data_IF_971469165117
#
_entry.id   IF_971469165117
#
_cell.length_a   1.000
_cell.length_b   1.000
_cell.length_c   1.000
_cell.angle_alpha   90.00
_cell.angle_beta   90.00
_cell.angle_gamma   90.00
#
_symmetry.space_group_name_H-M   'P 1'
#
loop_
_entity.id
_entity.type
_entity.pdbx_description
1 polymer ?
#
# COMPACT_ATOMS: atom_id res chain seq x y z
N UNK A 1 54.53 35.68 -6.98
CA UNK A 1 55.81 35.84 -7.70
C UNK A 1 55.92 33.90 -7.26
N UNK A 2 56.92 33.60 -8.23
CA UNK A 2 57.17 32.55 -9.18
C UNK A 2 57.26 31.57 -7.95
N UNK A 3 56.87 30.58 -9.09
CA UNK A 3 57.44 28.80 -9.12
C UNK A 3 58.49 28.54 -9.55
N UNK A 4 59.40 28.16 -9.47
CA UNK A 4 59.50 26.41 -10.17
C UNK A 4 59.81 25.29 -9.85
N UNK A 5 59.81 23.96 -10.39
CA UNK A 5 60.72 22.58 -10.56
C UNK A 5 60.10 21.47 -10.80
N UNK A 6 59.68 21.63 -11.87
CA UNK A 6 60.30 20.47 -13.08
C UNK A 6 60.84 19.39 -12.79
N UNK A 7 60.84 17.88 -12.88
CA UNK A 7 60.61 17.29 -14.29
C UNK A 7 60.72 15.64 -14.14
N UNK A 8 59.57 15.76 -15.28
CA UNK A 8 59.62 14.34 -15.91
C UNK A 8 59.19 12.71 -15.52
N UNK A 9 58.65 12.07 -15.61
CA UNK A 9 57.47 11.13 -17.10
C UNK A 9 58.32 9.78 -18.10
N UNK A 10 57.41 8.85 -17.28
CA UNK A 10 56.93 7.84 -18.13
C UNK A 10 55.54 7.07 -17.37
N UNK A 11 54.67 6.43 -18.76
CA UNK A 11 54.64 5.62 -19.58
C UNK A 11 54.13 4.46 -19.40
N UNK A 12 53.22 4.30 -19.47
CA UNK A 12 52.10 3.00 -19.55
C UNK A 12 50.82 3.00 -19.92
N UNK A 13 50.32 3.28 -21.30
CA UNK A 13 49.48 2.76 -21.91
C UNK A 13 49.07 1.15 -21.99
N UNK A 14 48.46 0.93 -21.36
CA UNK A 14 47.56 -0.47 -21.68
C UNK A 14 46.97 -0.60 -22.88
N UNK A 15 46.98 -0.83 -24.03
CA UNK A 15 46.37 -1.14 -25.38
C UNK A 15 45.57 -2.71 -24.87
N UNK A 16 44.54 -2.74 -24.25
CA UNK A 16 43.77 -3.93 -24.29
C UNK A 16 43.34 -4.16 -25.80
N UNK A 17 44.12 -5.23 -26.50
CA UNK A 17 43.15 -5.63 -27.44
C UNK A 17 41.80 -6.36 -27.04
N UNK A 18 40.33 -5.79 -27.13
CA UNK A 18 38.90 -6.64 -26.91
C UNK A 18 38.93 -7.35 -28.12
N UNK A 19 39.22 -8.43 -27.89
CA UNK A 19 38.46 -8.95 -28.93
C UNK A 19 36.97 -9.33 -28.69
N UNK A 20 35.92 -9.51 -30.00
CA UNK A 20 34.86 -9.27 -29.91
C UNK A 20 33.98 -10.73 -28.91
N UNK A 21 33.99 -10.31 -27.67
CA UNK A 21 32.50 -11.50 -27.34
C UNK A 21 31.74 -9.90 -27.65
N UNK A 22 30.61 -10.97 -28.07
CA UNK A 22 29.26 -10.74 -27.90
C UNK A 22 28.77 -10.48 -26.27
N UNK A 23 29.14 -9.81 -25.24
CA UNK A 23 28.58 -9.39 -24.11
C UNK A 23 27.43 -9.31 -24.61
N UNK A 24 26.39 -10.54 -24.03
CA UNK A 24 25.28 -10.73 -23.88
C UNK A 24 24.48 -10.00 -23.12
N UNK A 25 24.25 -9.07 -23.38
CA UNK A 25 23.70 -8.18 -22.12
C UNK A 25 22.77 -9.02 -21.34
N UNK A 26 22.77 -9.54 -20.33
CA UNK A 26 21.94 -11.10 -19.76
C UNK A 26 20.37 -10.32 -19.69
N UNK A 27 19.22 -10.73 -20.08
CA UNK A 27 18.25 -10.25 -19.82
C UNK A 27 18.30 -9.87 -18.35
N UNK A 28 17.62 -7.95 -18.25
CA UNK A 28 17.35 -7.59 -17.15
C UNK A 28 15.80 -8.25 -17.12
N UNK A 29 16.52 -8.98 -15.66
CA UNK A 29 15.28 -9.93 -14.98
C UNK A 29 13.98 -8.90 -14.93
N UNK A 30 13.18 -9.73 -15.17
CA UNK A 30 11.73 -9.01 -15.40
C UNK A 30 11.55 -7.96 -14.13
N UNK A 31 11.31 -6.69 -14.30
CA UNK A 31 10.88 -5.93 -12.82
C UNK A 31 9.63 -6.76 -12.53
N UNK A 32 9.27 -7.45 -11.03
CA UNK A 32 8.45 -8.26 -10.55
C UNK A 32 7.15 -7.24 -10.13
N UNK A 33 7.85 -5.99 -10.05
CA UNK A 33 6.58 -5.10 -9.93
C UNK A 33 5.97 -4.91 -11.40
N UNK A 34 6.80 -5.11 -12.52
CA UNK A 34 5.60 -4.74 -13.50
C UNK A 34 4.75 -6.53 -14.54
N UNK A 35 5.04 -7.39 -13.73
CA UNK A 35 4.18 -8.58 -14.29
C UNK A 35 3.06 -8.16 -13.91
N UNK A 36 1.68 -8.45 -15.00
CA UNK A 36 0.66 -8.52 -14.89
C UNK A 36 -0.03 -9.81 -13.72
N UNK A 37 -0.69 -9.71 -12.75
CA UNK A 37 -1.30 -10.55 -11.77
C UNK A 37 -2.40 -11.00 -12.33
N UNK A 38 -2.79 -11.96 -12.53
CA UNK A 38 -4.33 -12.34 -13.09
C UNK A 38 -5.29 -12.88 -11.96
N UNK A 39 -4.69 -12.59 -10.74
CA UNK A 39 -5.45 -13.16 -9.89
C UNK A 39 -4.90 -12.50 -8.21
N UNK A 40 -5.13 -11.05 -7.73
CA UNK A 40 -4.95 -10.69 -6.76
C UNK A 40 -4.67 -11.75 -5.00
N UNK A 41 -6.10 -12.17 -5.01
CA UNK A 41 -5.54 -13.45 -3.70
C UNK A 41 -5.04 -14.35 -3.47
N UNK A 42 -4.30 -15.15 -5.03
CA UNK A 42 -3.19 -16.19 -5.49
C UNK A 42 -2.03 -15.18 -4.97
N UNK A 43 -1.83 -13.99 -5.78
CA UNK A 43 -0.67 -13.69 -5.82
C UNK A 43 -0.16 -13.09 -3.81
N UNK A 44 -1.43 -12.44 -3.65
CA UNK A 44 -1.17 -12.23 -2.05
C UNK A 44 -0.52 -13.51 -0.94
N UNK A 45 -1.12 -14.66 -1.53
CA UNK A 45 -0.74 -15.95 -1.08
C UNK A 45 0.43 -16.36 -0.86
N UNK A 46 1.06 -16.11 -2.27
CA UNK A 46 1.83 -16.55 -2.84
C UNK A 46 3.56 -15.28 -2.47
N UNK A 47 3.09 -14.85 -1.61
CA UNK A 47 4.01 -13.47 -1.48
C UNK A 47 4.69 -14.22 0.26
N UNK A 48 6.14 -14.01 -0.04
CA UNK A 48 7.28 -14.47 1.19
C UNK A 48 7.03 -12.95 2.11
N UNK A 49 6.17 -12.39 2.96
CA UNK A 49 6.34 -11.92 3.77
C UNK A 49 6.21 -13.17 5.35
N UNK A 50 7.42 -13.09 5.89
CA UNK A 50 7.42 -13.40 6.97
C UNK A 50 6.38 -13.40 7.78
N UNK A 51 5.91 -12.11 8.36
CA UNK A 51 4.38 -11.98 9.46
C UNK A 51 3.13 -13.01 8.85
N UNK A 52 2.83 -13.38 7.04
CA UNK A 52 1.79 -13.41 6.18
C UNK A 52 2.32 -15.24 6.58
N UNK A 53 3.16 -15.60 6.73
CA UNK A 53 3.59 -16.93 7.18
C UNK A 53 3.03 -17.20 8.13
N UNK A 54 3.57 -16.54 9.14
CA UNK A 54 3.35 -16.81 10.64
C UNK A 54 1.91 -16.57 11.02
N UNK A 55 1.20 -16.08 10.08
CA UNK A 55 -0.34 -16.24 9.84
C UNK A 55 -1.11 -16.72 9.74
N UNK A 56 -0.09 -17.89 8.79
CA UNK A 56 -1.10 -18.50 7.90
C UNK A 56 -0.62 -19.95 8.83
N UNK A 57 -2.45 -19.98 9.16
CA UNK A 57 -2.34 -21.59 9.52
C UNK A 57 -4.03 -21.79 9.75
N UNK A 58 -4.83 -22.95 9.91
CA UNK A 58 -6.29 -23.17 9.87
C UNK A 58 -7.02 -22.35 10.37
N UNK A 59 -6.87 -20.90 11.45
CA UNK A 59 -7.23 -20.03 11.54
C UNK A 59 -7.38 -18.63 10.68
N UNK A 60 -6.83 -18.68 9.59
CA UNK A 60 -6.53 -17.36 8.82
C UNK A 60 -7.89 -17.01 8.50
N UNK A 61 -8.16 -15.63 8.08
CA UNK A 61 -9.07 -15.31 7.50
C UNK A 61 -8.44 -14.32 6.60
N UNK A 62 -8.65 -14.08 5.54
CA UNK A 62 -8.13 -13.50 4.45
C UNK A 62 -9.44 -12.72 4.24
N UNK A 63 -9.35 -11.40 4.33
CA UNK A 63 -10.20 -10.54 3.33
C UNK A 63 -9.83 -9.84 2.04
N UNK A 64 -10.89 -9.24 0.89
CA UNK A 64 -10.78 -8.73 -0.46
C UNK A 64 -11.74 -7.06 0.20
N UNK A 65 -11.16 -6.26 -0.32
CA UNK A 65 -11.72 -4.97 -0.17
C UNK A 65 -12.06 -4.50 -2.13
N UNK A 66 -12.94 -4.26 -2.16
CA UNK A 66 -12.74 -3.98 -3.48
C UNK A 66 -13.60 -2.30 -3.48
N UNK A 67 -12.46 -1.27 -4.24
CA UNK A 67 -12.97 0.14 -3.77
C UNK A 67 -12.39 1.17 -4.65
N UNK A 68 -13.43 1.44 -5.68
CA UNK A 68 -12.50 2.97 -6.34
C UNK A 68 -12.01 3.62 -5.80
N UNK A 69 -10.63 3.88 -5.53
CA UNK A 69 -9.69 5.55 -4.68
C UNK A 69 -9.83 6.38 -5.15
N UNK A 70 -9.39 6.55 -6.86
CA UNK A 70 -9.02 7.64 -7.40
C UNK A 70 -10.07 8.23 -8.16
N UNK A 71 -11.72 7.33 -8.47
CA UNK A 71 -12.28 7.90 -8.86
C UNK A 71 -12.25 7.45 -10.53
N UNK A 72 -11.71 7.23 -11.04
CA UNK A 72 -11.33 6.80 -12.46
C UNK A 72 -12.38 5.60 -12.83
N UNK A 73 -13.62 4.89 -11.82
CA UNK A 73 -14.62 3.91 -12.41
C UNK A 73 -14.41 2.65 -12.51
N UNK A 74 -12.85 2.15 -12.11
CA UNK A 74 -12.17 0.77 -12.34
C UNK A 74 -11.34 0.63 -10.77
N UNK A 75 -12.69 -0.10 -10.08
CA UNK A 75 -11.84 -0.11 -8.42
C UNK A 75 -10.83 -0.98 -8.31
N UNK A 76 -9.87 -0.47 -7.10
CA UNK A 76 -8.95 -1.20 -6.90
C UNK A 76 -9.86 -2.04 -5.97
N UNK A 77 -8.28 -3.24 -5.53
CA UNK A 77 -7.98 -4.59 -4.93
C UNK A 77 -7.36 -4.56 -3.90
N UNK A 78 -8.00 -4.41 -3.07
CA UNK A 78 -6.90 -4.69 -1.76
C UNK A 78 -7.21 -5.96 -0.72
N UNK A 79 -6.23 -6.89 -0.36
CA UNK A 79 -6.47 -8.54 -0.21
C UNK A 79 -5.33 -8.41 0.89
N UNK A 80 -5.85 -8.69 2.28
CA UNK A 80 -5.52 -8.59 3.63
C UNK A 80 -5.62 -9.73 4.79
N UNK A 81 -4.77 -9.79 5.51
CA UNK A 81 -5.22 -10.32 6.61
C UNK A 81 -4.83 -9.75 8.07
N UNK A 82 -5.44 -10.20 8.92
CA UNK A 82 -5.38 -9.82 10.18
C UNK A 82 -3.89 -10.01 11.20
N UNK A 83 -3.40 -9.07 11.11
CA UNK A 83 -2.01 -8.97 12.03
C UNK A 83 -2.17 -8.73 13.38
N UNK A 84 -2.25 -10.73 13.73
CA UNK A 84 -2.02 -11.09 15.24
C UNK A 84 -1.09 -10.08 16.33
N UNK A 85 -0.27 -9.62 15.97
CA UNK A 85 1.29 -9.20 16.76
C UNK A 85 0.62 -7.17 17.55
N UNK A 86 -0.48 -6.88 16.26
CA UNK A 86 0.13 -5.32 16.56
C UNK A 86 -1.55 -4.60 17.59
N UNK A 87 -2.21 -5.90 18.18
CA UNK A 87 -3.76 -5.69 18.64
C UNK A 87 -5.23 -5.93 17.86
N UNK A 88 -6.64 -5.84 18.40
CA UNK A 88 -7.38 -6.01 17.60
C UNK A 88 -7.50 -4.99 16.86
N UNK A 89 -8.27 -5.36 15.40
CA UNK A 89 -8.54 -4.98 14.42
C UNK A 89 -7.83 -4.05 13.11
N UNK A 90 -5.74 -4.71 13.18
CA UNK A 90 -5.06 -4.39 12.67
C UNK A 90 -5.10 -5.29 11.29
N UNK A 91 -5.28 -4.56 10.25
CA UNK A 91 -4.91 -5.63 9.15
C UNK A 91 -3.97 -4.86 8.10
N UNK A 92 -3.19 -5.88 7.58
CA UNK A 92 -2.19 -5.70 6.93
C UNK A 92 -2.66 -6.14 5.45
N UNK A 93 -2.55 -5.22 4.34
CA UNK A 93 -3.17 -4.80 2.85
C UNK A 93 -1.95 -4.78 2.00
N UNK A 94 -2.24 -5.54 0.70
CA UNK A 94 -1.48 -5.34 -0.24
C UNK A 94 -2.54 -4.75 -0.94
N UNK A 95 -1.93 -3.64 -1.80
CA UNK A 95 -3.29 -3.02 -2.77
C UNK A 95 -2.89 -3.71 -4.30
N UNK A 96 -4.07 -3.52 -5.65
CA UNK A 96 -3.88 -4.08 -6.37
C UNK A 96 -4.24 -2.90 -7.56
N UNK A 97 -4.47 -2.49 -8.79
CA UNK A 97 -4.68 -1.51 -9.06
C UNK A 97 -5.26 -2.48 -10.44
N UNK A 98 -6.59 -2.39 -11.38
CA UNK A 98 -7.07 -2.86 -12.85
C UNK A 98 -6.45 -2.70 -13.67
N UNK A 99 -6.15 -3.14 -14.49
CA UNK A 99 -5.41 -2.91 -15.77
C UNK A 99 -5.76 -4.00 -16.72
N UNK A 100 -5.80 -3.94 -18.30
CA UNK A 100 -6.22 -4.87 -19.47
C UNK A 100 -5.60 -6.45 -19.56
N UNK A 101 -6.18 -7.02 -18.94
CA UNK A 101 -5.55 -8.61 -18.51
C UNK A 101 -5.05 -9.26 -17.10
N UNK A 102 -5.05 -7.80 -16.34
CA UNK A 102 -5.19 -8.24 -14.97
C UNK A 102 -5.08 -7.12 -13.89
N UNK A 103 -3.50 -7.01 -13.39
CA UNK A 103 -3.38 -6.30 -11.69
C UNK A 103 -2.49 -5.94 -11.76
N UNK A 104 -2.21 -5.14 -11.06
CA UNK A 104 -0.72 -4.50 -10.85
C UNK A 104 -0.61 -4.04 -9.24
N UNK A 105 0.25 -4.18 -8.65
CA UNK A 105 0.68 -3.60 -7.01
C UNK A 105 0.67 -2.65 -7.10
N UNK A 106 0.36 -1.90 -6.28
CA UNK A 106 0.24 -0.20 -6.03
C UNK A 106 0.89 -0.18 -4.95
N UNK A 107 0.78 -1.23 -3.98
CA UNK A 107 1.81 -1.37 -2.51
C UNK A 107 3.15 -1.70 -2.97
N UNK A 108 4.20 -1.19 -1.98
CA UNK A 108 5.54 -1.80 -2.09
C UNK A 108 5.53 -3.25 -1.95
N UNK A 109 6.63 -3.89 -2.64
CA UNK A 109 6.42 -5.52 -2.73
C UNK A 109 6.71 -5.79 -1.75
N UNK A 110 7.64 -5.20 -0.66
CA UNK A 110 8.37 -5.81 0.56
C UNK A 110 7.58 -4.93 2.14
N UNK A 111 6.21 -4.51 1.32
CA UNK A 111 5.37 -3.65 2.74
C UNK A 111 3.85 -3.78 2.28
N UNK A 112 3.43 -4.17 3.70
CA UNK A 112 1.76 -3.54 3.93
C UNK A 112 1.58 -2.95 4.11
N UNK A 113 0.39 -2.42 4.16
CA UNK A 113 -0.30 -0.73 4.61
C UNK A 113 -1.08 -1.34 5.23
N UNK A 114 -1.47 -0.30 6.52
CA UNK A 114 -2.20 -0.33 7.91
C UNK A 114 -3.55 0.38 7.75
N UNK A 115 -4.53 -0.44 6.87
CA UNK A 115 -5.72 0.79 6.49
C UNK A 115 -7.13 -0.04 6.99
N UNK A 116 -7.74 0.24 7.79
CA UNK A 116 -9.01 -0.15 8.59
C UNK A 116 -10.15 0.37 7.53
N UNK A 117 -11.00 -0.61 6.68
CA UNK A 117 -11.79 0.00 5.49
C UNK A 117 -13.07 -0.11 6.33
N UNK A 118 -13.62 -0.45 7.56
CA UNK A 118 -14.63 -0.36 8.08
C UNK A 118 -14.77 1.55 8.16
N UNK A 119 -16.17 1.99 7.79
CA UNK A 119 -16.57 3.06 7.75
C UNK A 119 -15.28 4.16 7.42
N UNK A 120 -14.48 3.63 6.52
CA UNK A 120 -13.44 4.65 5.81
C UNK A 120 -13.84 5.69 4.89
N UNK A 121 -13.54 6.70 4.92
CA UNK A 121 -14.23 7.97 4.15
C UNK A 121 -13.84 7.78 2.61
N UNK A 122 -14.38 7.28 1.51
CA UNK A 122 -13.80 7.23 0.02
C UNK A 122 -14.74 8.76 -0.62
N UNK A 123 -13.93 9.11 -1.18
CA UNK A 123 -13.98 10.48 -2.17
C UNK A 123 -13.24 11.76 -2.41
N UNK A 124 -13.65 13.23 -2.56
CA UNK A 124 -13.28 13.83 -2.65
C UNK A 124 -11.58 14.24 -1.39
N UNK A 125 -10.54 14.73 -1.62
CA UNK A 125 -9.32 15.26 -0.68
C UNK A 125 -9.41 16.36 -0.93
N UNK A 126 -10.29 17.69 -0.54
CA UNK A 126 -9.90 19.33 -0.85
C UNK A 126 -8.57 19.89 -0.37
N UNK A 127 -7.67 19.38 0.52
CA UNK A 127 -6.25 19.79 0.78
C UNK A 127 -5.72 19.24 0.02
N UNK A 128 -5.83 18.10 -1.12
CA UNK A 128 -5.08 17.44 -2.07
C UNK A 128 -5.37 17.94 -3.89
N UNK A 129 -6.70 18.24 -4.00
CA UNK A 129 -7.25 18.47 -5.19
C UNK A 129 -7.33 16.92 -5.91
N UNK A 130 -7.78 16.14 -5.23
CA UNK A 130 -8.20 15.03 -5.35
C UNK A 130 -9.42 13.38 -4.85
N UNK A 131 -9.51 12.77 -5.47
CA UNK A 131 -9.74 11.28 -5.08
C UNK A 131 -8.87 10.59 -3.85
N UNK A 132 -9.63 9.95 -3.08
CA UNK A 132 -8.65 9.01 -2.21
C UNK A 132 -9.81 8.42 -1.07
N UNK A 133 -9.19 8.05 -0.30
CA UNK A 133 -9.41 7.44 1.45
C UNK A 133 -8.89 8.16 2.11
N UNK A 134 -9.65 8.53 3.41
CA UNK A 134 -9.32 9.42 4.55
C UNK A 134 -9.75 8.23 6.00
N UNK A 135 -8.89 8.33 6.72
CA UNK A 135 -8.62 7.44 7.76
C UNK A 135 -8.11 8.28 8.70
N UNK A 136 -8.86 8.04 10.20
CA UNK A 136 -8.67 8.82 11.71
C UNK A 136 -8.08 7.70 11.99
N UNK A 137 -7.31 8.36 12.81
CA UNK A 137 -6.27 7.39 13.90
C UNK A 137 -6.54 7.88 14.94
N UNK A 138 -7.24 6.85 15.98
CA UNK A 138 -7.06 6.87 17.67
C UNK A 138 -6.11 6.39 18.05
N UNK A 139 -5.09 6.59 19.62
CA UNK A 139 -4.41 5.32 19.95
C UNK A 139 -5.18 4.98 21.00
N UNK A 140 -6.34 5.62 21.77
CA UNK A 140 -7.08 4.84 22.54
C UNK A 140 -8.25 4.48 22.44
N UNK A 141 -8.63 4.45 21.05
CA UNK A 141 -9.98 4.37 20.50
C UNK A 141 -9.80 3.30 19.11
N UNK A 142 -10.96 2.19 18.97
CA UNK A 142 -11.19 2.22 18.09
C UNK A 142 -11.50 2.68 16.93
N UNK A 143 -11.28 2.86 15.78
CA UNK A 143 -11.78 3.47 14.19
C UNK A 143 -13.77 3.42 14.32
N UNK A 144 -14.50 2.62 14.87
CA UNK A 144 -15.89 2.89 15.05
C UNK A 144 -16.38 3.75 15.86
N UNK A 145 -15.54 3.84 17.02
CA UNK A 145 -15.88 4.56 18.11
C UNK A 145 -14.70 5.70 18.31
N UNK A 146 -14.65 6.47 17.35
CA UNK A 146 -13.76 7.76 17.09
C UNK A 146 -14.52 9.02 17.57
N UNK A 147 -15.55 8.93 17.35
CA UNK A 147 -16.70 10.25 17.74
C UNK A 147 -16.93 10.24 19.17
N UNK A 148 -16.25 9.13 20.44
CA UNK A 148 -16.09 9.41 21.64
C UNK A 148 -14.67 10.41 22.00
N UNK A 149 -13.65 10.28 21.12
CA UNK A 149 -12.52 11.79 21.44
C UNK A 149 -12.58 12.75 20.52
N UNK A 150 -12.51 14.01 21.63
CA UNK A 150 -12.07 15.09 20.64
C UNK A 150 -10.98 15.15 19.90
N UNK A 151 -10.25 13.93 20.61
CA UNK A 151 -8.60 13.75 19.28
C UNK A 151 -8.55 13.05 19.13
N UNK A 152 -7.90 12.98 17.79
CA UNK A 152 -7.44 12.03 16.59
C UNK A 152 -6.05 12.38 16.95
N UNK A 153 -5.27 11.26 16.86
CA UNK A 153 -3.62 11.50 17.23
C UNK A 153 -3.38 11.40 15.83
N UNK A 154 -3.55 10.84 14.79
CA UNK A 154 -2.96 10.93 13.43
C UNK A 154 -4.51 11.58 12.34
N UNK A 155 -4.49 11.99 11.46
CA UNK A 155 -5.50 11.92 10.05
C UNK A 155 -4.64 11.69 9.17
N UNK A 156 -4.62 10.23 8.29
CA UNK A 156 -4.12 9.82 6.99
C UNK A 156 -4.75 9.56 5.59
N UNK A 157 -3.98 10.05 4.67
CA UNK A 157 -4.53 9.85 3.38
C UNK A 157 -4.35 9.15 2.54
N UNK A 158 -5.04 8.64 1.68
CA UNK A 158 -4.69 7.71 0.91
C UNK A 158 -5.03 7.57 -0.36
N UNK A 159 -4.09 7.88 -0.97
CA UNK A 159 -5.00 7.88 -2.64
C UNK A 159 -3.56 7.28 -3.63
N UNK A 160 -4.33 7.69 -5.12
CA UNK A 160 -2.92 6.94 -6.27
C UNK A 160 -2.32 7.94 -6.78
N UNK A 161 -1.16 7.80 -6.93
CA UNK A 161 -0.52 9.25 -7.23
C UNK A 161 0.89 7.79 -8.72
N UNK A 162 1.25 8.11 -9.29
CA UNK A 162 2.08 7.35 -10.43
C UNK A 162 1.69 5.92 -10.46
N UNK A 163 0.56 5.32 -10.17
CA UNK A 163 0.14 4.00 -10.30
C UNK A 163 0.38 2.91 -8.74
N UNK A 164 0.78 4.20 -8.04
CA UNK A 164 1.30 3.93 -6.29
C UNK A 164 0.12 4.22 -5.25
N UNK A 165 -0.23 3.53 -4.40
CA UNK A 165 -0.83 4.07 -3.11
C UNK A 165 0.10 4.55 -2.44
N UNK A 166 -0.49 5.98 -2.21
CA UNK A 166 0.82 7.17 -1.57
C UNK A 166 -0.22 7.12 -0.03
N UNK A 167 0.57 6.54 1.26
CA UNK A 167 0.04 7.33 2.32
C UNK A 167 0.58 8.50 2.92
N UNK A 168 -0.29 9.43 3.36
CA UNK A 168 0.39 10.93 4.21
C UNK A 168 -0.23 11.28 5.48
N UNK A 169 0.52 10.95 6.38
CA UNK A 169 0.04 11.48 7.04
C UNK A 169 -0.53 13.16 7.30
N UNK A 170 -1.21 13.53 8.60
CA UNK A 170 -1.26 14.96 8.31
C UNK A 170 -1.26 15.98 9.56
N UNK A 171 -0.83 14.66 10.49
CA UNK A 171 -0.73 15.14 11.84
C UNK A 171 -2.59 14.86 12.40
N UNK A 172 -1.91 15.16 14.47
CA UNK A 172 -3.24 14.94 15.05
C UNK A 172 -4.51 15.84 14.07
N UNK A 173 -5.61 15.90 14.67
CA UNK A 173 -6.49 16.68 14.75
C UNK A 173 -7.41 17.13 15.94
N UNK A 174 -7.69 18.30 16.14
CA UNK A 174 -7.83 18.63 17.61
C UNK A 174 -9.71 18.99 17.25
N UNK A 175 -10.41 18.53 17.74
CA UNK A 175 -12.05 18.66 17.87
C UNK A 175 -12.65 19.99 18.75
N UNK A 176 -11.47 20.14 19.42
CA UNK A 176 -11.96 21.82 20.09
C UNK A 176 -11.51 22.77 19.24
N UNK A 177 -10.78 22.76 18.12
CA UNK A 177 -10.17 23.97 17.26
C UNK A 177 -11.42 24.00 16.46
N UNK A 178 -11.60 25.37 15.94
CA UNK A 178 -12.84 25.15 15.01
C UNK A 178 -12.64 24.56 13.84
N UNK A 179 -11.55 25.25 13.01
CA UNK A 179 -10.81 24.72 11.48
C UNK A 179 -11.02 23.02 11.53
N UNK A 180 -9.99 22.83 12.46
CA UNK A 180 -10.13 21.38 12.82
C UNK A 180 -11.29 20.35 13.22
N UNK A 181 -12.26 20.81 13.90
CA UNK A 181 -13.38 20.51 13.75
C UNK A 181 -14.21 20.24 12.56
N UNK A 182 -14.16 21.27 11.35
CA UNK A 182 -14.50 21.14 9.99
C UNK A 182 -14.20 19.93 9.61
N UNK A 183 -12.78 20.20 9.65
CA UNK A 183 -12.14 18.88 8.91
C UNK A 183 -12.74 17.77 9.29
N UNK A 184 -12.81 17.60 10.54
CA UNK A 184 -13.40 16.25 11.19
C UNK A 184 -14.77 15.89 10.57
N UNK A 185 -15.79 17.37 10.91
CA UNK A 185 -17.11 17.22 10.37
C UNK A 185 -17.65 16.78 8.92
N UNK A 186 -16.32 16.88 8.13
CA UNK A 186 -15.94 16.60 6.43
C UNK A 186 -15.83 15.13 6.35
N UNK A 187 -14.60 14.76 6.82
CA UNK A 187 -14.19 13.18 6.76
C UNK A 187 -14.94 12.37 7.51
N UNK A 188 -15.60 12.74 9.01
CA UNK A 188 -15.96 11.78 9.50
C UNK A 188 -17.27 12.07 10.59
N UNK A 189 -17.95 12.68 10.10
CA UNK A 189 -18.76 13.88 10.65
C UNK A 189 -20.04 13.27 10.18
N UNK A 190 -21.26 12.55 11.14
CA UNK A 190 -22.71 12.23 10.71
C UNK A 190 -22.97 12.82 9.28
N UNK A 191 -23.03 13.73 8.20
CA UNK A 191 -23.30 14.40 7.49
C UNK A 191 -22.23 14.34 6.51
N UNK A 192 -21.11 13.44 7.41
CA UNK A 192 -20.35 13.37 5.30
C UNK A 192 -20.88 12.50 4.14
N UNK A 193 -20.48 13.07 3.40
CA UNK A 193 -20.87 12.56 1.84
C UNK A 193 -19.33 11.80 1.86
N UNK A 194 -19.74 10.13 1.75
CA UNK A 194 -19.29 9.06 0.84
C UNK A 194 -19.15 9.45 -0.45
N UNK A 195 -18.47 9.22 -1.62
CA UNK A 195 -18.58 8.61 -2.77
C UNK A 195 -18.93 7.22 -2.86
N UNK A 196 -18.12 6.30 -2.21
CA UNK A 196 -18.74 5.05 -2.30
C UNK A 196 -18.38 4.40 -0.84
N UNK A 197 -18.97 3.06 -0.49
CA UNK A 197 -18.54 2.13 0.79
C UNK A 197 -17.63 1.05 0.28
N UNK A 198 -16.49 0.79 0.74
CA UNK A 198 -15.57 -0.32 0.12
C UNK A 198 -16.52 -1.59 0.63
N UNK A 199 -16.43 -2.54 -0.74
CA UNK A 199 -17.14 -3.89 -0.60
C UNK A 199 -16.35 -4.74 0.33
N UNK A 200 -16.32 -5.33 1.21
CA UNK A 200 -15.59 -6.51 2.00
C UNK A 200 -15.61 -7.97 1.95
N UNK A 201 -15.23 -8.52 1.11
CA UNK A 201 -15.39 -10.27 1.20
C UNK A 201 -14.51 -10.67 2.30
N UNK A 202 -14.80 -11.74 2.64
CA UNK A 202 -13.92 -12.29 3.71
C UNK A 202 -13.90 -14.17 3.46
N UNK A 203 -12.62 -14.57 3.74
CA UNK A 203 -12.43 -16.25 3.13
C UNK A 203 -11.93 -16.96 4.43
N UNK A 204 -12.38 -17.95 5.02
CA UNK A 204 -11.50 -18.65 5.91
C UNK A 204 -10.54 -19.38 5.05
N UNK A 205 -9.32 -20.00 6.08
CA UNK A 205 -8.30 -21.03 5.04
C UNK A 205 -9.49 -22.61 4.23
N UNK A 206 -10.57 -22.65 4.84
CA UNK A 206 -11.52 -23.76 4.46
C UNK A 206 -11.85 -23.60 2.98
N UNK A 207 -12.66 -22.16 2.74
CA UNK A 207 -13.07 -21.48 1.45
C UNK A 207 -12.34 -21.38 0.77
N UNK A 208 -11.00 -20.67 0.73
CA UNK A 208 -9.97 -20.90 0.20
C UNK A 208 -9.64 -22.19 -0.60
N UNK A 209 -8.92 -23.50 0.48
CA UNK A 209 -9.13 -24.55 -0.08
C UNK A 209 -10.02 -25.19 -1.25
N UNK A 210 -10.97 -25.02 -1.46
CA UNK A 210 -11.86 -25.48 -1.79
C UNK A 210 -12.02 -24.59 -3.13
N UNK A 211 -12.03 -23.50 -2.89
CA UNK A 211 -11.29 -22.36 -4.64
C UNK A 211 -10.19 -22.99 -4.72
N UNK A 212 -9.08 -23.69 -4.79
CA UNK A 212 -7.85 -24.00 -5.24
C UNK A 212 -6.89 -23.33 -4.74
N UNK A 213 -6.87 -22.42 -4.22
CA UNK A 213 -5.62 -21.59 -3.34
C UNK A 213 -5.10 -22.65 -2.93
N UNK A 214 -3.21 -21.98 -2.43
CA UNK A 214 -2.55 -22.54 -2.09
C UNK A 214 -2.12 -21.78 -0.77
N UNK A 215 -2.47 -22.28 0.54
CA UNK A 215 -1.98 -21.88 1.74
C UNK A 215 -0.61 -21.15 1.32
N UNK A 216 0.08 -19.98 2.57
CA UNK A 216 1.14 -20.30 2.70
C UNK A 216 1.91 -21.44 3.65
N UNK A 217 2.70 -21.88 3.58
CA UNK A 217 3.38 -22.80 4.51
C UNK A 217 3.93 -21.97 5.51
N UNK A 218 3.89 -22.24 7.24
CA UNK A 218 5.02 -21.55 8.22
C UNK A 218 6.28 -21.93 8.14
#
# INVERSE_FOLDING_TARGET
>A
MRAPGFFWRWGLILLLALAGADLAIPPVAADPERAVIADPVADYLAMNVPDRKVNAGPLLILKKVTVDVDGDGRPEVFVGTWYRRSGPNTWLWTGYTPLAGGYRRITPANADVLIDFRQIYVGPIPELHREGMVQGYSLELDNQDRDQSNLLSDVTYYYIQDGKLVEKGTGPLDRDDPEQRKRYDFFFGPERRVREVPRIESFSAGELLQRGYVLPRP
#
